data_IF_109407460286
#
_entry.id   IF_109407460286
#
_cell.length_a   1.000
_cell.length_b   1.000
_cell.length_c   1.000
_cell.angle_alpha   90.00
_cell.angle_beta   90.00
_cell.angle_gamma   90.00
#
_symmetry.space_group_name_H-M   'P 1'
#
loop_
_entity.id
_entity.type
_entity.pdbx_description
1 polymer ?
#
# COMPACT_ATOMS: atom_id res chain seq x y z
N UNK A 1 11.74 24.51 -6.06
CA UNK A 1 11.16 23.82 -6.90
C UNK A 1 10.84 22.82 -6.44
N UNK A 2 12.11 22.43 -5.75
CA UNK A 2 12.10 20.74 -5.42
C UNK A 2 10.83 20.59 -4.32
N UNK A 3 10.76 21.12 -3.04
CA UNK A 3 9.88 20.93 -2.45
C UNK A 3 8.48 21.18 -2.84
N UNK A 4 7.92 21.44 -3.94
CA UNK A 4 6.99 21.47 -4.43
C UNK A 4 6.52 20.11 -5.06
N UNK A 5 7.87 19.96 -5.89
CA UNK A 5 8.08 18.20 -6.65
C UNK A 5 7.64 17.46 -5.45
N UNK A 6 8.78 17.28 -4.81
CA UNK A 6 8.38 16.71 -3.77
C UNK A 6 7.08 16.33 -3.20
N UNK A 7 6.33 17.24 -2.68
CA UNK A 7 5.00 17.35 -2.17
C UNK A 7 3.86 16.95 -3.21
N UNK A 8 4.02 17.36 -4.55
CA UNK A 8 2.88 16.45 -5.29
C UNK A 8 3.13 15.27 -5.18
N UNK A 9 4.65 14.40 -5.78
CA UNK A 9 5.28 13.04 -5.21
C UNK A 9 4.87 12.69 -4.16
N UNK A 10 4.78 13.27 -3.26
CA UNK A 10 4.38 12.18 -1.94
C UNK A 10 3.11 12.67 -2.16
N UNK A 11 2.14 13.65 -2.13
CA UNK A 11 0.22 13.35 -2.84
C UNK A 11 -0.17 12.42 -3.74
N UNK A 12 0.95 11.86 -4.83
CA UNK A 12 0.53 10.88 -5.62
C UNK A 12 1.00 9.66 -4.97
N UNK A 13 1.99 9.51 -4.60
CA UNK A 13 2.17 8.30 -3.50
C UNK A 13 1.36 8.05 -2.74
N UNK A 14 0.40 8.63 -1.73
CA UNK A 14 -0.39 8.35 -0.44
C UNK A 14 -1.94 7.86 -1.76
N UNK A 15 -2.44 8.70 -2.61
CA UNK A 15 -2.91 7.80 -3.33
C UNK A 15 -3.11 6.75 -3.97
N UNK A 16 -1.69 6.08 -4.76
CA UNK A 16 -0.91 5.21 -4.95
C UNK A 16 -1.27 4.07 -3.93
N UNK A 17 -0.83 4.33 -3.14
CA UNK A 17 -0.47 3.25 -2.00
C UNK A 17 -2.08 2.35 -1.63
N UNK A 18 -2.92 3.74 -1.55
CA UNK A 18 -4.28 3.93 -1.14
C UNK A 18 -5.48 2.68 -2.12
N UNK A 19 -4.80 3.52 -3.25
CA UNK A 19 -5.70 2.23 -4.78
C UNK A 19 -5.23 1.40 -4.88
N UNK A 20 -3.34 0.97 -4.17
CA UNK A 20 -3.39 -0.37 -4.76
C UNK A 20 -3.43 -1.52 -3.36
N UNK A 21 -3.73 -1.20 -2.57
CA UNK A 21 -4.22 -1.43 -0.87
C UNK A 21 -5.58 -1.75 -1.45
N UNK A 22 -6.36 -1.16 -1.91
CA UNK A 22 -8.12 -0.93 -1.90
C UNK A 22 -8.07 -2.22 -3.15
N UNK A 23 -7.72 -1.93 -4.07
CA UNK A 23 -7.66 -2.82 -5.56
C UNK A 23 -6.78 -4.49 -5.24
N UNK A 24 -5.62 -4.79 -4.30
CA UNK A 24 -5.29 -5.84 -3.68
C UNK A 24 -6.68 -6.43 -2.53
N UNK A 25 -7.37 -5.56 -1.99
CA UNK A 25 -8.67 -6.19 -1.10
C UNK A 25 -9.60 -6.86 -1.96
N UNK A 26 -9.95 -5.61 -2.84
CA UNK A 26 -11.13 -6.29 -3.75
C UNK A 26 -10.71 -7.28 -4.65
N UNK A 27 -9.80 -7.43 -4.91
CA UNK A 27 -9.42 -8.84 -5.48
C UNK A 27 -9.49 -9.79 -5.50
N UNK A 28 -8.75 -9.76 -4.02
CA UNK A 28 -9.55 -11.03 -3.28
C UNK A 28 -10.30 -11.45 -2.78
N UNK A 29 -11.35 -10.14 -2.34
CA UNK A 29 -12.97 -10.27 -1.98
C UNK A 29 -13.03 -11.06 -2.91
N UNK A 30 -13.11 -10.81 -4.12
CA UNK A 30 -13.78 -11.18 -5.80
C UNK A 30 -13.57 -13.04 -6.45
N UNK A 31 -12.10 -13.37 -5.52
CA UNK A 31 -11.48 -14.44 -5.18
C UNK A 31 -12.15 -15.41 -4.33
N UNK A 32 -12.58 -14.66 -3.35
CA UNK A 32 -13.25 -15.71 -2.15
C UNK A 32 -12.64 -15.76 -0.89
N UNK A 33 -11.32 -14.91 -0.87
CA UNK A 33 -10.65 -14.70 0.32
C UNK A 33 -11.28 -14.32 1.65
N UNK A 34 -11.14 -14.52 3.02
CA UNK A 34 -10.64 -15.75 3.30
C UNK A 34 -10.56 -16.95 2.81
N UNK A 35 -12.00 -17.85 2.18
CA UNK A 35 -11.92 -19.09 2.03
C UNK A 35 -12.65 -19.24 0.20
N UNK A 36 -11.45 -19.51 -0.25
CA UNK A 36 -11.75 -19.61 -1.49
C UNK A 36 -11.51 -21.16 -1.95
N UNK A 37 -13.02 -21.22 -2.80
CA UNK A 37 -13.66 -22.09 -3.17
C UNK A 37 -12.87 -22.50 -4.22
N UNK A 38 -12.41 -23.83 -4.59
CA UNK A 38 -11.55 -24.77 -5.67
C UNK A 38 -10.05 -24.14 -6.02
N UNK A 39 -9.62 -24.91 -6.50
CA UNK A 39 -7.81 -24.54 -6.63
C UNK A 39 -7.54 -23.34 -7.52
N UNK A 40 -8.40 -23.01 -8.78
CA UNK A 40 -8.09 -21.70 -9.68
C UNK A 40 -7.81 -20.76 -8.53
N UNK A 41 -9.40 -20.71 -7.77
CA UNK A 41 -9.40 -19.58 -6.85
C UNK A 41 -8.26 -19.37 -6.37
N UNK A 42 -7.79 -20.67 -5.14
CA UNK A 42 -7.05 -20.40 -3.99
C UNK A 42 -5.71 -20.22 -4.84
N UNK A 43 -4.98 -20.53 -6.06
CA UNK A 43 -4.00 -20.24 -6.82
C UNK A 43 -3.92 -18.69 -7.31
N UNK A 44 -5.14 -18.22 -8.05
CA UNK A 44 -5.03 -17.02 -8.15
C UNK A 44 -4.95 -16.07 -6.88
N UNK A 45 -5.70 -16.69 -5.54
CA UNK A 45 -5.20 -15.56 -4.32
C UNK A 45 -3.97 -15.68 -3.83
N UNK A 46 -3.06 -16.65 -4.20
CA UNK A 46 -1.30 -16.22 -3.48
C UNK A 46 -0.85 -16.16 -4.58
N UNK A 47 -1.17 -16.11 -5.87
CA UNK A 47 -0.42 -15.04 -6.90
C UNK A 47 -0.68 -13.74 -6.62
N UNK A 48 -1.51 -13.02 -6.61
CA UNK A 48 -2.09 -11.90 -5.88
C UNK A 48 -1.55 -11.25 -4.76
N UNK A 49 -1.25 -12.44 -3.54
CA UNK A 49 -1.09 -12.19 -2.29
C UNK A 49 0.78 -11.96 -2.39
N UNK A 50 1.22 -12.79 -3.91
CA UNK A 50 2.87 -12.82 -3.96
C UNK A 50 3.13 -11.54 -4.61
N UNK A 51 2.42 -11.00 -5.87
CA UNK A 51 2.43 -9.89 -6.27
C UNK A 51 2.67 -8.63 -5.18
N UNK A 52 2.03 -8.58 -3.91
CA UNK A 52 1.58 -7.91 -2.98
C UNK A 52 2.79 -7.89 -2.48
N UNK A 53 3.56 -8.62 -1.55
CA UNK A 53 4.76 -8.65 -1.24
C UNK A 53 5.54 -8.38 -2.33
N UNK A 54 6.25 -8.56 -3.35
CA UNK A 54 7.00 -8.68 -4.64
C UNK A 54 7.46 -7.15 -4.81
N UNK A 55 6.18 -6.61 -5.15
CA UNK A 55 5.64 -5.48 -5.58
C UNK A 55 4.73 -3.84 -4.86
N UNK A 56 3.65 -4.19 -4.15
CA UNK A 56 3.45 -3.26 -3.43
C UNK A 56 3.96 -2.95 -1.95
N UNK A 57 4.54 -3.81 -1.24
CA UNK A 57 5.35 -3.34 -0.25
C UNK A 57 7.03 -3.40 -0.45
N UNK A 58 7.62 -3.18 -1.21
CA UNK A 58 8.75 -2.41 -2.02
C UNK A 58 8.24 -1.37 -2.26
N UNK A 59 7.85 -0.74 -3.35
CA UNK A 59 7.06 0.08 -3.52
C UNK A 59 6.80 1.52 -2.39
N UNK A 60 5.89 0.63 -1.66
CA UNK A 60 5.74 1.30 0.32
C UNK A 60 7.11 1.93 0.74
N UNK A 61 7.49 1.46 0.94
CA UNK A 61 8.49 1.35 1.66
C UNK A 61 9.78 2.07 1.30
N UNK A 62 10.18 1.95 0.03
CA UNK A 62 11.58 2.66 -0.80
C UNK A 62 11.02 4.06 -1.72
N UNK A 63 9.52 4.25 -2.00
CA UNK A 63 9.04 5.43 -2.39
C UNK A 63 9.64 6.68 -2.08
N UNK A 64 9.33 6.74 -0.64
CA UNK A 64 9.71 8.11 0.36
C UNK A 64 11.01 8.40 -0.08
N UNK A 65 12.23 7.40 0.20
CA UNK A 65 13.60 7.47 -0.05
C UNK A 65 13.70 7.87 -1.94
N UNK A 66 13.34 6.99 -2.83
CA UNK A 66 13.23 7.71 -4.34
C UNK A 66 12.94 8.87 -4.38
N UNK A 67 11.43 9.07 -3.86
CA UNK A 67 11.31 10.47 -4.43
C UNK A 67 12.14 11.42 -3.74
N UNK A 68 13.07 11.08 -1.93
CA UNK A 68 13.74 11.99 -1.98
C UNK A 68 15.37 12.77 -3.31
N UNK A 69 15.60 11.12 -3.62
CA UNK A 69 16.94 11.09 -3.75
C UNK A 69 16.80 12.07 -5.57
N UNK A 70 15.20 12.06 -6.37
CA UNK A 70 14.84 12.79 -7.31
C UNK A 70 14.31 14.13 -7.30
N UNK A 71 14.09 14.57 -5.91
CA UNK A 71 13.89 16.16 -4.95
C UNK A 71 14.00 15.99 -3.68
N UNK A 72 15.92 16.06 -3.52
CA UNK A 72 16.17 16.23 -2.08
C UNK A 72 15.56 17.12 -1.04
N UNK A 73 14.87 16.94 -0.25
CA UNK A 73 14.63 17.65 0.71
C UNK A 73 15.59 17.69 1.76
N UNK A 74 15.45 15.93 2.06
CA UNK A 74 16.44 15.64 3.47
C UNK A 74 17.61 15.39 2.91
N UNK A 75 18.81 15.87 3.41
CA UNK A 75 20.10 15.33 3.44
C UNK A 75 20.36 13.52 3.33
N UNK A 76 20.83 13.25 2.37
CA UNK A 76 21.44 11.78 2.61
C UNK A 76 22.20 10.74 3.54
N UNK A 77 21.70 11.27 4.52
CA UNK A 77 22.17 10.69 5.81
C UNK A 77 21.75 9.52 6.09
N UNK A 78 22.34 8.46 6.79
CA UNK A 78 21.39 7.12 7.17
C UNK A 78 20.62 7.03 8.18
N UNK A 79 20.69 7.74 8.83
CA UNK A 79 19.19 8.33 9.38
C UNK A 79 17.72 9.06 9.08
N UNK A 80 18.16 10.03 8.05
CA UNK A 80 17.02 10.15 7.25
C UNK A 80 16.44 9.16 6.01
N UNK A 81 17.29 8.33 5.38
CA UNK A 81 17.20 7.04 4.71
C UNK A 81 16.28 5.99 5.58
N UNK A 82 16.57 5.91 6.66
CA UNK A 82 16.15 4.90 7.64
C UNK A 82 14.51 5.65 7.98
N UNK A 83 14.89 6.60 8.76
CA UNK A 83 13.27 7.63 8.42
C UNK A 83 12.09 7.30 7.30
N UNK A 84 12.77 7.57 5.70
CA UNK A 84 11.59 7.62 5.25
C UNK A 84 11.33 5.99 4.69
N UNK A 85 12.08 5.54 4.84
CA UNK A 85 11.73 4.05 5.13
C UNK A 85 10.57 3.87 6.17
N UNK A 86 10.73 4.01 7.35
CA UNK A 86 9.43 3.94 7.90
C UNK A 86 8.78 4.66 8.13
N UNK A 87 8.36 6.08 7.34
CA UNK A 87 7.46 6.64 6.61
C UNK A 87 6.53 5.73 5.97
N UNK A 88 7.26 4.99 4.72
CA UNK A 88 6.52 4.52 3.98
C UNK A 88 6.51 2.98 4.38
N UNK A 89 6.68 2.18 5.52
CA UNK A 89 6.14 1.20 5.95
C UNK A 89 4.72 1.96 7.03
N UNK A 90 4.71 2.99 7.39
CA UNK A 90 3.73 3.98 8.43
C UNK A 90 2.50 3.64 7.27
N UNK A 91 3.25 4.51 5.81
CA UNK A 91 1.79 4.59 5.36
C UNK A 91 1.16 3.75 4.75
N UNK A 92 1.89 2.38 4.92
CA UNK A 92 1.49 1.33 4.17
C UNK A 92 0.38 0.62 5.13
N UNK A 93 0.84 0.39 6.76
CA UNK A 93 0.29 0.47 7.96
C UNK A 93 -1.27 0.97 8.09
N UNK A 94 -1.44 2.54 7.76
CA UNK A 94 -2.13 3.30 7.53
C UNK A 94 -3.19 3.09 6.50
N UNK A 95 -2.76 2.35 5.23
CA UNK A 95 -3.74 2.61 4.30
C UNK A 95 -4.55 1.00 4.33
N UNK A 96 -3.74 0.06 4.90
CA UNK A 96 -4.60 -1.01 5.40
C UNK A 96 -5.30 -1.03 6.36
N UNK A 97 -4.98 -0.19 7.33
CA UNK A 97 -6.06 -0.21 8.54
C UNK A 97 -7.27 0.24 8.21
N UNK A 98 -7.40 1.64 7.37
CA UNK A 98 -8.19 2.10 6.97
C UNK A 98 -8.94 1.41 5.56
N UNK A 99 -8.67 0.86 5.12
CA UNK A 99 -9.48 -0.27 3.73
C UNK A 99 -10.03 -1.33 4.37
N UNK A 100 -8.98 -1.78 5.68
CA UNK A 100 -10.04 -2.84 6.28
C UNK A 100 -10.93 -2.76 7.30
N UNK A 101 -10.41 -1.63 7.94
CA UNK A 101 -11.44 -1.35 8.85
C UNK A 101 -13.44 -0.75 8.38
N UNK A 102 -12.93 -0.43 7.42
CA UNK A 102 -14.40 0.12 6.19
C UNK A 102 -15.56 -1.05 6.32
N UNK A 103 -14.46 -2.11 5.52
CA UNK A 103 -15.34 -3.59 6.05
C UNK A 103 -16.46 -4.36 6.98
N UNK A 104 -16.06 -3.81 7.78
CA UNK A 104 -16.54 -4.15 9.27
C UNK A 104 -17.43 -2.97 9.62
N UNK A 105 -17.22 -1.90 9.01
CA UNK A 105 -18.53 -1.05 9.53
C UNK A 105 -19.71 -1.15 8.18
N UNK A 106 -19.23 -1.73 7.02
CA UNK A 106 -19.83 -2.02 5.93
C UNK A 106 -20.91 -3.27 6.13
N UNK A 107 -20.17 -4.58 6.43
CA UNK A 107 -20.70 -5.55 6.76
C UNK A 107 -21.67 -5.23 8.23
N UNK A 108 -21.19 -4.07 8.98
CA UNK A 108 -22.32 -4.33 10.25
C UNK A 108 -23.75 -3.49 9.91
N UNK A 109 -23.50 -2.33 8.65
CA UNK A 109 -24.55 -2.12 8.41
C UNK A 109 -25.74 -3.05 7.29
N UNK A 110 -24.99 -4.14 6.91
CA UNK A 110 -25.38 -5.12 5.50
C UNK A 110 -26.00 -6.68 6.35
N UNK A 111 -26.06 -6.07 7.40
CA UNK A 111 -26.97 -7.43 8.38
C UNK A 111 -28.34 -8.04 8.10
N UNK A 112 -28.07 -8.67 6.99
CA UNK A 112 -29.17 -9.50 6.17
C UNK A 112 -28.40 -10.96 7.50
#
# INVERSE_FOLDING_TARGET
>A
MEIIIFTIGAAIYLVAINLLVKGHKMLNLRFGWPRPAGLTNNAICYLIFAVFIGVVIPFAFFFPLWLNTLAPVLQPTQTNRAILILIGGFVLSVAMWLNYKKTKQGSFNNGL
#
